data_IF_437339840421
#
_entry.id   IF_437339840421
#
_cell.length_a   1.000
_cell.length_b   1.000
_cell.length_c   1.000
_cell.angle_alpha   90.00
_cell.angle_beta   90.00
_cell.angle_gamma   90.00
#
_symmetry.space_group_name_H-M   'P 1'
#
loop_
_entity.id
_entity.type
_entity.pdbx_description
1 polymer ?
#
# COMPACT_ATOMS: atom_id res chain seq x y z
N UNK A 1 2.35 18.98 9.49
CA UNK A 1 2.85 18.30 8.21
C UNK A 1 1.58 17.67 7.72
N UNK A 2 1.73 17.32 6.33
CA UNK A 2 0.31 16.36 6.02
C UNK A 2 0.56 15.17 6.37
N UNK A 3 -0.74 14.45 6.48
CA UNK A 3 -1.06 13.14 6.74
C UNK A 3 -1.35 12.32 5.76
N UNK A 4 -0.82 11.66 5.13
CA UNK A 4 -1.31 10.53 3.50
C UNK A 4 -2.05 9.26 4.66
N UNK A 5 -2.79 8.53 4.19
CA UNK A 5 -3.99 7.47 4.07
C UNK A 5 -3.21 6.86 3.10
N UNK A 6 -2.82 5.30 3.19
CA UNK A 6 -2.24 4.76 1.90
C UNK A 6 -2.88 3.29 2.08
N UNK A 7 -3.92 3.46 1.22
CA UNK A 7 -4.94 2.55 0.91
C UNK A 7 -4.28 1.27 0.11
N UNK A 8 -3.76 0.15 0.22
CA UNK A 8 -2.85 -0.66 -0.44
C UNK A 8 -3.95 -2.09 -0.38
N UNK A 9 -4.27 -2.15 -2.10
CA UNK A 9 -5.40 -3.59 -2.19
C UNK A 9 -4.86 -4.31 -2.78
N UNK A 10 -4.37 -5.52 -2.36
CA UNK A 10 -3.76 -6.79 -2.47
C UNK A 10 -4.36 -7.97 -2.91
N UNK A 11 -4.27 -8.61 -3.75
CA UNK A 11 -4.62 -10.11 -4.47
C UNK A 11 -4.74 -10.74 -3.83
N UNK A 12 -5.58 -11.75 -3.71
CA UNK A 12 -5.94 -12.65 -2.74
C UNK A 12 -4.99 -14.10 -2.80
N UNK A 13 -4.06 -14.00 -3.95
CA UNK A 13 -2.49 -15.27 -4.06
C UNK A 13 -1.65 -14.46 -3.38
N UNK A 14 -1.48 -13.31 -3.13
CA UNK A 14 -0.21 -12.87 -2.11
C UNK A 14 -0.27 -13.31 -1.11
N UNK A 15 1.00 -14.42 -0.83
CA UNK A 15 1.77 -14.83 0.49
C UNK A 15 1.81 -13.83 1.08
N UNK A 16 1.40 -13.98 2.64
CA UNK A 16 1.62 -13.23 3.86
C UNK A 16 3.37 -12.92 4.03
N UNK A 17 3.71 -13.66 3.56
CA UNK A 17 5.53 -13.44 3.55
C UNK A 17 5.95 -12.14 2.89
N UNK A 18 5.42 -12.37 1.54
CA UNK A 18 5.44 -11.13 0.34
C UNK A 18 4.66 -10.05 0.75
N UNK A 19 3.87 -10.03 1.25
CA UNK A 19 3.09 -8.91 2.01
C UNK A 19 3.91 -8.06 2.90
N UNK A 20 4.85 -9.08 4.09
CA UNK A 20 5.53 -8.37 4.73
C UNK A 20 7.06 -7.49 4.11
N UNK A 21 7.28 -8.44 2.98
CA UNK A 21 8.68 -7.47 2.10
C UNK A 21 8.31 -6.68 1.82
N UNK A 22 6.94 -6.56 1.40
CA UNK A 22 6.65 -5.63 0.40
C UNK A 22 6.20 -4.10 1.49
N UNK A 23 5.98 -4.30 2.32
CA UNK A 23 5.95 -3.03 3.97
C UNK A 23 6.95 -3.12 4.13
N UNK A 24 7.94 -3.55 4.29
CA UNK A 24 9.50 -3.59 4.81
C UNK A 24 10.06 -2.49 3.13
N UNK A 25 9.68 -2.89 2.26
CA UNK A 25 10.38 -1.90 1.22
C UNK A 25 9.98 -0.53 1.29
N UNK A 26 8.36 -0.67 1.64
CA UNK A 26 7.58 0.84 1.90
C UNK A 26 8.46 1.32 3.05
N UNK A 27 8.56 1.21 4.09
CA UNK A 27 8.90 1.48 5.13
C UNK A 27 10.24 2.10 5.01
N UNK A 28 11.72 1.23 4.47
CA UNK A 28 12.65 1.38 4.35
C UNK A 28 12.94 3.05 3.12
N UNK A 29 11.90 2.86 2.00
CA UNK A 29 11.72 4.42 0.86
C UNK A 29 11.04 5.64 1.40
N UNK A 30 10.05 5.11 2.60
CA UNK A 30 9.51 6.36 3.28
C UNK A 30 10.51 6.91 4.10
N UNK A 31 11.41 6.09 4.98
CA UNK A 31 12.44 6.39 6.02
C UNK A 31 13.67 6.90 5.42
N UNK A 32 13.88 6.88 4.11
CA UNK A 32 15.15 7.70 3.11
C UNK A 32 14.52 8.67 2.59
N UNK A 33 13.30 8.84 2.64
CA UNK A 33 13.01 10.43 2.17
C UNK A 33 12.55 11.16 3.46
N UNK A 34 13.01 11.04 4.68
CA UNK A 34 13.03 11.57 5.70
C UNK A 34 10.97 11.99 6.06
N UNK A 35 9.93 10.71 5.82
CA UNK A 35 9.18 10.46 6.13
C UNK A 35 8.68 9.76 7.63
N UNK A 36 7.77 9.53 8.32
CA UNK A 36 7.68 8.72 8.93
C UNK A 36 6.17 7.87 9.08
N UNK A 37 6.39 7.18 9.35
CA UNK A 37 5.12 5.96 9.15
C UNK A 37 4.78 5.88 10.67
N UNK A 38 3.50 6.24 10.73
CA UNK A 38 2.32 6.46 12.00
C UNK A 38 1.80 5.18 12.53
N UNK A 39 1.23 4.57 11.42
CA UNK A 39 0.28 2.93 11.75
C UNK A 39 0.10 2.68 10.52
N UNK A 40 -0.13 0.96 10.93
CA UNK A 40 -0.15 0.24 10.30
C UNK A 40 -1.51 -0.92 10.25
N UNK A 41 -2.01 -1.17 9.68
CA UNK A 41 -3.30 -1.58 9.59
C UNK A 41 -3.73 -2.72 8.87
N UNK A 42 -3.72 -3.90 9.11
CA UNK A 42 -4.08 -4.88 8.13
C UNK A 42 -5.43 -5.68 8.60
N UNK A 43 -6.41 -5.31 7.07
CA UNK A 43 -7.87 -6.25 7.30
C UNK A 43 -8.44 -7.28 7.14
N UNK A 44 -7.24 -7.54 6.80
CA UNK A 44 -7.13 -9.01 5.98
C UNK A 44 -7.60 -9.09 4.58
N UNK A 45 -8.56 -10.49 4.21
CA UNK A 45 -9.19 -10.87 3.06
C UNK A 45 -10.45 -10.03 3.31
N UNK A 46 -11.31 -8.84 2.42
CA UNK A 46 -12.24 -7.87 2.37
C UNK A 46 -12.86 -8.68 0.98
N UNK A 47 -14.40 -8.88 0.91
CA UNK A 47 -14.62 -8.60 -0.26
C UNK A 47 -15.36 -7.61 -0.77
N UNK A 48 -15.05 -7.74 -2.24
CA UNK A 48 -15.69 -6.54 -2.61
C UNK A 48 -16.96 -6.95 -2.74
N UNK A 49 -17.78 -5.40 -2.86
CA UNK A 49 -18.99 -5.28 -3.46
C UNK A 49 -19.23 -5.41 -4.92
N UNK A 50 -17.91 -5.50 -5.75
CA UNK A 50 -18.18 -5.49 -7.17
C UNK A 50 -16.68 -6.16 -7.25
N UNK A 51 -16.29 -7.16 -8.39
CA UNK A 51 -15.57 -7.61 -9.04
C UNK A 51 -14.55 -6.13 -9.96
N UNK A 52 -13.47 -6.01 -9.15
CA UNK A 52 -12.50 -5.47 -9.64
C UNK A 52 -11.65 -6.32 -10.47
N UNK A 53 -11.28 -5.40 -12.35
CA UNK A 53 -11.16 -5.76 -13.52
C UNK A 53 -9.09 -5.55 -13.48
N UNK A 54 -8.41 -6.98 -12.82
CA UNK A 54 -7.09 -6.13 -13.42
C UNK A 54 -6.87 -7.45 -14.78
N UNK A 55 -5.24 -7.11 -15.19
CA UNK A 55 -5.18 -7.95 -15.93
C UNK A 55 -5.31 -9.58 -16.29
N UNK A 56 -5.12 -9.79 -14.90
CA UNK A 56 -5.12 -11.81 -14.49
C UNK A 56 -6.78 -11.52 -14.31
N UNK A 57 -8.00 -10.95 -14.67
CA UNK A 57 -9.06 -11.18 -14.69
C UNK A 57 -9.91 -10.09 -13.75
N UNK A 58 -11.35 -10.87 -12.59
CA UNK A 58 -12.53 -9.95 -11.91
C UNK A 58 -11.74 -10.43 -10.75
N UNK A 59 -11.36 -9.67 -9.77
CA UNK A 59 -11.17 -10.43 -8.21
C UNK A 59 -12.47 -9.42 -7.47
N UNK A 60 -12.92 -10.25 -6.79
CA UNK A 60 -13.97 -10.25 -5.58
C UNK A 60 -13.56 -10.23 -4.48
N UNK A 61 -12.34 -10.42 -4.14
CA UNK A 61 -11.81 -10.87 -2.88
C UNK A 61 -10.65 -10.10 -2.94
N UNK A 62 -9.85 -9.19 -2.29
CA UNK A 62 -8.38 -8.82 -1.84
C UNK A 62 -7.93 -8.84 -0.36
N UNK A 63 -6.62 -8.63 -0.51
CA UNK A 63 -6.35 -7.73 1.16
C UNK A 63 -5.96 -6.98 0.96
N UNK A 64 -6.65 -6.39 2.16
CA UNK A 64 -6.78 -4.95 2.24
C UNK A 64 -5.84 -4.15 3.28
N UNK A 65 -4.78 -3.33 3.40
CA UNK A 65 -3.82 -2.97 4.18
C UNK A 65 -3.85 -1.16 4.00
N UNK A 66 -3.93 -0.75 5.44
CA UNK A 66 -3.82 0.55 5.11
C UNK A 66 -2.26 1.56 6.13
N UNK A 67 -2.29 2.60 5.30
CA UNK A 67 -0.73 2.76 6.15
C UNK A 67 -1.00 4.16 6.31
N UNK A 68 -0.93 4.56 7.55
CA UNK A 68 -0.63 6.45 7.67
C UNK A 68 1.01 6.71 7.80
N UNK A 69 0.79 7.93 6.30
CA UNK A 69 2.48 8.06 6.25
C UNK A 69 2.86 9.44 6.54
N UNK A 70 3.26 10.21 7.30
CA UNK A 70 3.51 11.56 7.25
C UNK A 70 4.38 12.16 6.48
N UNK A 71 4.87 12.76 5.78
CA UNK A 71 5.59 13.08 4.93
C UNK A 71 6.03 14.65 4.80
N UNK A 72 7.20 14.75 5.17
CA UNK A 72 7.55 16.31 4.69
C UNK A 72 7.54 17.39 3.81
N UNK A 73 6.97 16.71 2.87
CA UNK A 73 6.20 17.75 1.44
C UNK A 73 5.36 16.81 0.59
N UNK A 74 4.49 17.30 -0.10
CA UNK A 74 3.97 16.78 -1.04
C UNK A 74 4.59 16.13 -2.36
N UNK A 75 5.44 16.66 -3.49
CA UNK A 75 6.74 16.63 -3.64
C UNK A 75 6.94 14.79 -3.19
N UNK A 76 7.35 14.89 -2.23
CA UNK A 76 7.93 13.41 -1.79
C UNK A 76 6.50 12.34 -1.91
N UNK A 77 5.34 12.65 -1.88
CA UNK A 77 4.35 11.57 -1.92
C UNK A 77 4.13 11.26 -3.48
N UNK A 78 4.03 11.92 -4.30
CA UNK A 78 4.37 12.08 -5.70
C UNK A 78 5.29 10.99 -6.21
N UNK A 79 6.88 11.22 -5.44
CA UNK A 79 7.85 10.56 -5.89
C UNK A 79 7.63 9.12 -5.54
N UNK A 80 7.48 8.68 -4.17
CA UNK A 80 6.61 7.72 -3.44
C UNK A 80 5.58 6.68 -4.60
N UNK A 81 4.35 7.46 -4.92
CA UNK A 81 3.68 6.67 -5.68
C UNK A 81 4.09 6.41 -7.11
N UNK A 82 4.92 7.57 -7.53
CA UNK A 82 5.67 6.67 -8.86
C UNK A 82 6.59 5.97 -8.54
N UNK A 83 7.08 5.26 -7.17
CA UNK A 83 8.12 3.97 -7.19
C UNK A 83 6.34 2.72 -6.78
N UNK A 84 6.05 2.76 -6.24
CA UNK A 84 5.02 1.85 -5.72
C UNK A 84 3.90 1.67 -7.18
N UNK A 85 3.98 2.73 -8.37
CA UNK A 85 2.83 2.64 -9.57
C UNK A 85 3.76 1.12 -10.35
N UNK A 86 3.41 -0.31 -9.48
CA UNK A 86 3.95 -1.61 -10.01
C UNK A 86 4.10 -1.71 -11.64
N UNK A 87 5.04 -2.15 -12.38
CA UNK A 87 4.97 -2.47 -13.60
C UNK A 87 4.49 -4.15 -13.46
#
# INVERSE_FOLDING_TARGET
MPLYDCMLLLKPHVKEAALMDLVAKVGRHVYRKNGVLTDLKSFGTVNLGYGIKKLDGRFYQLVHLAAEIELFSPILMFLLLSTFRVN
#
